data_IF_361217991310
#
_entry.id   IF_361217991310
#
_cell.length_a   1.000
_cell.length_b   1.000
_cell.length_c   1.000
_cell.angle_alpha   90.00
_cell.angle_beta   90.00
_cell.angle_gamma   90.00
#
_symmetry.space_group_name_H-M   'P 1'
#
loop_
_entity.id
_entity.type
_entity.pdbx_description
1 polymer ?
#
# COMPACT_ATOMS: atom_id res chain seq x y z
N UNK A 1 -17.67 5.28 -10.63
CA UNK A 1 -16.76 4.99 -9.91
C UNK A 1 -15.65 4.34 -10.53
N UNK A 2 -14.64 4.74 -9.61
CA UNK A 2 -13.31 4.04 -10.33
C UNK A 2 -13.03 2.79 -9.55
N UNK A 3 -12.26 1.88 -10.50
CA UNK A 3 -12.29 0.34 -10.18
C UNK A 3 -10.93 -0.19 -9.06
N UNK A 4 -11.47 -0.37 -8.22
CA UNK A 4 -10.36 -1.27 -7.33
C UNK A 4 -8.94 -1.83 -7.85
N UNK A 5 -7.92 -1.71 -8.08
CA UNK A 5 -6.91 -2.08 -8.28
C UNK A 5 -6.72 -3.41 -7.50
N UNK A 6 -6.04 -4.38 -8.14
CA UNK A 6 -5.26 -5.21 -7.36
C UNK A 6 -3.79 -6.18 -7.96
N UNK A 7 -3.32 -5.78 -6.72
CA UNK A 7 -1.68 -6.27 -7.40
C UNK A 7 -1.23 -7.56 -6.43
N UNK A 8 -0.76 -8.32 -6.67
CA UNK A 8 0.06 -9.85 -6.36
C UNK A 8 1.16 -9.93 -5.74
N UNK A 9 1.84 -8.47 -5.67
CA UNK A 9 3.29 -7.73 -5.49
C UNK A 9 3.52 -6.83 -4.88
N UNK A 10 4.65 -6.24 -3.95
CA UNK A 10 4.97 -4.90 -3.83
C UNK A 10 5.61 -4.31 -4.84
N UNK A 11 5.25 -3.10 -5.39
CA UNK A 11 5.53 -2.30 -6.51
C UNK A 11 6.75 -1.49 -5.43
N UNK A 12 7.80 -1.77 -6.27
CA UNK A 12 9.31 -1.13 -5.86
C UNK A 12 9.11 0.31 -5.58
N UNK A 13 8.69 1.36 -6.14
CA UNK A 13 8.60 2.53 -5.87
C UNK A 13 7.73 2.92 -4.51
N UNK A 14 7.22 2.03 -4.35
CA UNK A 14 6.58 2.27 -3.04
C UNK A 14 6.98 1.70 -1.68
N UNK A 15 8.65 1.74 -1.86
CA UNK A 15 9.31 1.26 -0.71
C UNK A 15 9.99 2.92 -0.49
N UNK A 16 9.71 3.77 -0.98
CA UNK A 16 10.76 5.14 -0.72
C UNK A 16 9.33 6.30 -0.93
N UNK A 17 8.49 6.06 -1.63
CA UNK A 17 7.57 7.39 -2.29
C UNK A 17 7.14 7.59 -1.02
N UNK A 18 7.08 9.51 -0.85
CA UNK A 18 5.78 9.75 0.58
C UNK A 18 4.48 9.58 -0.04
N UNK A 19 3.72 9.52 0.80
CA UNK A 19 2.06 9.57 0.65
C UNK A 19 1.92 10.74 -0.66
N UNK A 20 2.31 11.12 -0.64
CA UNK A 20 1.74 12.71 -1.73
C UNK A 20 2.09 12.02 -3.19
N UNK A 21 2.97 11.24 -3.25
CA UNK A 21 3.57 10.80 -4.54
C UNK A 21 2.83 9.46 -4.69
N UNK A 22 2.17 8.73 -4.04
CA UNK A 22 1.98 7.48 -4.23
C UNK A 22 1.19 7.32 -5.76
N UNK A 23 0.04 8.14 -6.46
CA UNK A 23 -0.65 8.02 -7.29
C UNK A 23 0.68 8.05 -8.47
N UNK A 24 1.87 8.38 -8.40
CA UNK A 24 2.90 8.03 -10.00
C UNK A 24 2.71 6.95 -10.04
N UNK A 25 2.71 5.83 -8.73
CA UNK A 25 2.77 4.03 -8.64
C UNK A 25 1.62 3.53 -8.61
N UNK A 26 0.35 4.15 -8.19
CA UNK A 26 -1.10 3.87 -7.92
C UNK A 26 -1.85 4.39 -8.71
N UNK A 27 -1.90 4.16 -9.89
CA UNK A 27 -3.24 4.64 -9.99
C UNK A 27 -4.69 5.04 -9.83
N UNK A 28 -5.01 4.57 -8.44
CA UNK A 28 -6.14 4.52 -8.22
C UNK A 28 -6.42 3.72 -6.72
N UNK A 29 -7.32 3.72 -6.11
CA UNK A 29 -7.65 2.52 -4.95
C UNK A 29 -7.00 1.42 -5.09
N UNK A 30 -5.90 0.48 -4.25
CA UNK A 30 -5.36 -0.32 -4.69
C UNK A 30 -5.07 -1.23 -3.69
N UNK A 31 -5.73 -2.87 -3.44
CA UNK A 31 -5.30 -3.81 -2.42
C UNK A 31 -4.03 -4.93 -3.55
N UNK A 32 -3.01 -4.71 -2.07
CA UNK A 32 -2.00 -5.27 -2.36
C UNK A 32 -2.53 -6.71 -1.90
N UNK A 33 -1.98 -7.64 -2.43
CA UNK A 33 -1.77 -9.12 -2.03
C UNK A 33 -0.64 -9.80 -1.76
N UNK A 34 0.35 -9.78 -0.24
CA UNK A 34 0.84 -10.18 -0.67
C UNK A 34 1.29 -12.03 0.06
N UNK A 35 1.26 -12.75 -0.56
CA UNK A 35 2.25 -13.98 0.19
C UNK A 35 2.75 -13.90 1.42
N UNK A 36 2.35 -13.99 2.58
CA UNK A 36 2.79 -14.23 4.37
C UNK A 36 3.39 -16.03 4.16
N UNK A 37 4.38 -15.84 5.70
CA UNK A 37 4.75 -17.07 5.91
C UNK A 37 3.92 -17.93 6.75
N UNK A 38 2.74 -17.72 7.18
CA UNK A 38 1.90 -17.69 7.82
C UNK A 38 0.75 -17.67 7.18
N UNK A 39 -0.24 -18.82 7.27
CA UNK A 39 -1.68 -19.17 6.52
C UNK A 39 -2.46 -18.55 6.86
N UNK A 40 -2.72 -17.47 8.05
CA UNK A 40 -3.71 -16.56 9.08
C UNK A 40 -3.42 -15.34 7.94
N UNK A 41 -4.04 -14.45 6.95
CA UNK A 41 -4.33 -13.45 6.98
C UNK A 41 -4.29 -12.18 7.65
N UNK A 42 -3.19 -11.42 7.61
CA UNK A 42 -3.22 -10.00 8.00
C UNK A 42 -3.78 -9.08 7.02
N UNK A 43 -4.34 -7.96 7.76
CA UNK A 43 -5.22 -7.10 6.80
C UNK A 43 -4.31 -5.80 7.58
N UNK A 44 -4.20 -5.05 6.53
CA UNK A 44 -3.25 -3.93 6.94
C UNK A 44 -3.88 -2.55 6.09
N UNK A 45 -4.91 -1.92 6.74
CA UNK A 45 -5.10 -0.55 6.03
C UNK A 45 -3.68 0.46 6.75
N UNK A 46 -4.06 1.36 5.59
CA UNK A 46 -3.33 3.05 6.27
C UNK A 46 -3.56 3.99 4.98
N UNK A 47 -3.43 5.64 5.37
CA UNK A 47 -3.72 6.92 4.46
C UNK A 47 -4.97 6.69 4.55
N UNK A 48 -5.88 6.58 5.40
CA UNK A 48 -7.43 6.59 5.75
C UNK A 48 -7.59 7.77 5.79
N UNK A 49 -6.98 9.08 5.87
CA UNK A 49 -6.73 10.24 6.04
C UNK A 49 -5.40 10.49 5.04
N UNK A 50 -5.25 11.37 3.79
CA UNK A 50 -4.11 11.60 3.43
C UNK A 50 -2.84 12.36 4.13
N UNK A 51 -3.34 12.63 5.42
CA UNK A 51 -2.58 13.17 6.03
C UNK A 51 -1.67 12.34 7.52
N UNK A 52 -2.36 11.17 7.48
CA UNK A 52 -2.05 10.87 8.60
C UNK A 52 -1.39 9.53 8.03
N UNK A 53 0.13 9.70 7.54
CA UNK A 53 1.29 9.31 6.52
C UNK A 53 2.41 7.92 7.38
N UNK A 54 1.99 8.19 8.92
CA UNK A 54 2.95 7.55 9.85
C UNK A 54 2.74 5.84 9.51
N UNK A 55 1.52 5.29 9.04
CA UNK A 55 1.15 3.89 9.27
C UNK A 55 2.14 3.41 7.40
N UNK A 56 1.90 4.60 6.68
CA UNK A 56 2.95 4.58 5.24
C UNK A 56 4.51 4.04 5.83
N UNK A 57 4.68 5.04 6.39
CA UNK A 57 6.37 5.50 6.68
C UNK A 57 6.88 3.71 7.49
N UNK A 58 6.52 3.29 8.54
CA UNK A 58 6.19 1.90 9.10
C UNK A 58 6.00 0.59 8.16
N UNK A 59 5.41 0.48 7.58
CA UNK A 59 5.15 -0.44 6.33
C UNK A 59 6.29 -0.19 5.37
N UNK A 60 7.25 0.79 4.99
CA UNK A 60 8.49 1.00 4.30
C UNK A 60 9.69 0.73 5.11
N UNK A 61 9.73 0.22 6.24
CA UNK A 61 10.84 0.07 7.01
C UNK A 61 10.72 -1.55 7.54
N UNK A 62 9.73 -2.69 7.05
CA UNK A 62 9.36 -3.86 7.47
C UNK A 62 10.14 -4.51 6.13
#
# INVERSE_FOLDING_TARGET
>A
MQALATLEHWPQELQTLPAHRLHECLTGPTLIHLKGRRPEPLFVSVLLHGNEDVGLVALQKL
#
